data_IF_981851723699
#
_entry.id   IF_981851723699
#
_cell.length_a   1.000
_cell.length_b   1.000
_cell.length_c   1.000
_cell.angle_alpha   90.00
_cell.angle_beta   90.00
_cell.angle_gamma   90.00
#
_symmetry.space_group_name_H-M   'P 1'
#
loop_
_entity.id
_entity.type
_entity.pdbx_description
1 polymer ?
#
# COMPACT_ATOMS: atom_id res chain seq x y z
N UNK A 1 -9.26 -1.30 -21.31
CA UNK A 1 -9.69 -1.88 -19.74
C UNK A 1 -8.99 -1.74 -18.36
N UNK A 2 -9.58 -1.00 -17.55
CA UNK A 2 -8.88 -0.46 -16.69
C UNK A 2 -8.89 -2.25 -15.84
N UNK A 3 -7.87 -2.99 -15.93
CA UNK A 3 -7.60 -3.90 -14.54
C UNK A 3 -7.42 -3.16 -13.44
N UNK A 4 -8.32 -3.56 -12.52
CA UNK A 4 -8.60 -3.69 -11.09
C UNK A 4 -8.37 -4.74 -10.60
N UNK A 5 -7.42 -4.66 -9.76
CA UNK A 5 -7.29 -5.73 -8.41
C UNK A 5 -8.15 -5.65 -7.17
N UNK A 6 -8.51 -6.93 -6.72
CA UNK A 6 -9.01 -7.02 -5.56
C UNK A 6 -7.99 -6.51 -4.57
N UNK A 7 -8.69 -6.27 -3.00
CA UNK A 7 -7.37 -6.17 -1.86
C UNK A 7 -6.85 -7.43 -1.37
N UNK A 8 -7.22 -8.37 -1.60
CA UNK A 8 -6.70 -9.43 -1.39
C UNK A 8 -5.25 -9.89 -2.08
N UNK A 9 -5.65 -9.34 -3.47
CA UNK A 9 -4.40 -9.38 -4.71
C UNK A 9 -3.53 -8.75 -4.00
N UNK A 10 -3.89 -7.15 -3.71
CA UNK A 10 -3.17 -6.34 -3.14
C UNK A 10 -1.78 -7.03 -2.05
N UNK A 11 -2.61 -7.61 -0.96
CA UNK A 11 -2.28 -8.00 0.10
C UNK A 11 -0.93 -9.29 -0.57
N UNK A 12 -0.94 -10.14 -1.19
CA UNK A 12 -0.39 -11.02 -1.70
C UNK A 12 0.83 -10.41 -2.64
N UNK A 13 0.53 -9.45 -3.02
CA UNK A 13 2.30 -8.29 -4.10
C UNK A 13 3.19 -7.85 -2.59
N UNK A 14 2.36 -7.28 -1.84
CA UNK A 14 2.50 -6.77 -0.64
C UNK A 14 3.10 -7.75 0.44
N UNK A 15 3.18 -8.94 0.28
CA UNK A 15 3.33 -10.20 0.68
C UNK A 15 4.50 -10.75 0.19
N UNK A 16 5.05 -9.99 -0.82
CA UNK A 16 6.15 -10.67 -1.76
C UNK A 16 7.49 -10.04 -1.45
N UNK A 17 7.36 -8.66 -1.21
CA UNK A 17 8.41 -7.97 -0.40
C UNK A 17 8.71 -7.17 -1.61
N UNK A 18 8.50 -7.35 -2.73
CA UNK A 18 8.94 -6.50 -3.72
C UNK A 18 8.57 -4.86 -3.80
N UNK A 19 9.68 -4.10 -3.99
CA UNK A 19 9.29 -2.73 -4.19
C UNK A 19 8.17 -2.03 -4.83
N UNK A 20 7.30 -1.36 -4.16
CA UNK A 20 6.15 -1.28 -5.07
C UNK A 20 6.02 0.32 -4.98
N UNK A 21 5.14 1.24 -5.59
CA UNK A 21 4.61 2.05 -5.64
C UNK A 21 3.04 2.40 -5.30
N UNK A 22 2.71 2.99 -4.34
CA UNK A 22 1.64 3.06 -3.73
C UNK A 22 0.41 4.05 -3.34
N UNK A 23 -0.74 4.60 -3.94
CA UNK A 23 -1.00 5.69 -3.27
C UNK A 23 -2.58 5.44 -2.50
N UNK A 24 -2.57 6.28 -1.64
CA UNK A 24 -3.18 5.75 -0.52
C UNK A 24 -4.34 7.50 0.04
N UNK A 25 -5.32 7.14 0.87
CA UNK A 25 -5.95 8.32 1.60
C UNK A 25 -5.68 8.52 2.46
N UNK A 26 -5.19 10.13 2.79
CA UNK A 26 -5.19 10.24 4.51
C UNK A 26 -6.56 10.49 5.23
N UNK A 27 -5.98 10.35 6.65
CA UNK A 27 -7.32 10.60 7.38
C UNK A 27 -8.05 12.21 7.08
N UNK A 28 -6.95 13.11 6.32
CA UNK A 28 -7.25 14.33 5.85
C UNK A 28 -8.08 14.06 4.59
N UNK A 29 -8.60 13.22 4.02
CA UNK A 29 -9.06 13.00 2.45
C UNK A 29 -7.88 13.99 1.38
N UNK A 30 -6.42 13.81 1.81
CA UNK A 30 -5.61 14.19 1.02
C UNK A 30 -4.98 13.15 0.21
N UNK A 31 -4.38 13.04 -1.26
CA UNK A 31 -4.14 11.88 -1.47
C UNK A 31 -2.39 12.11 -1.25
N UNK A 32 -1.99 10.59 -0.95
CA UNK A 32 -0.63 10.82 -0.40
C UNK A 32 -0.05 9.04 -1.28
N UNK A 33 1.59 9.63 -1.88
CA UNK A 33 1.71 8.86 -3.22
C UNK A 33 3.18 7.97 -2.52
N UNK A 34 3.58 7.12 -1.95
CA UNK A 34 4.65 6.65 -2.00
C UNK A 34 5.13 5.77 -2.94
N UNK A 35 6.16 5.89 -3.47
CA UNK A 35 7.20 5.95 -4.52
C UNK A 35 8.18 4.64 -4.26
N UNK A 36 8.19 3.88 -4.20
CA UNK A 36 9.61 2.98 -4.08
C UNK A 36 9.76 2.36 -2.78
N UNK A 37 8.45 1.88 -2.07
CA UNK A 37 8.01 1.58 -1.02
C UNK A 37 7.85 0.03 -0.54
N UNK A 38 8.41 -0.32 0.30
CA UNK A 38 8.61 -1.97 0.71
C UNK A 38 8.16 -2.48 2.10
N UNK A 39 6.95 -3.47 1.70
CA UNK A 39 6.28 -4.10 3.18
C UNK A 39 7.37 -4.50 4.13
N UNK A 40 6.68 -3.91 5.37
CA UNK A 40 7.63 -5.13 6.31
C UNK A 40 6.86 -5.89 7.18
N UNK A 41 6.09 -5.44 7.89
CA UNK A 41 5.44 -6.14 8.88
C UNK A 41 3.84 -5.82 8.57
N UNK A 42 2.81 -6.74 8.62
CA UNK A 42 1.44 -6.68 8.68
C UNK A 42 0.80 -7.37 10.03
N UNK A 43 -0.02 -6.08 10.26
CA UNK A 43 -0.95 -6.87 11.50
C UNK A 43 -2.06 -6.75 11.19
N UNK A 44 -2.61 -8.63 11.37
CA UNK A 44 -3.85 -8.86 10.44
C UNK A 44 -4.69 -8.00 11.23
N UNK A 45 -4.65 -8.60 12.93
CA UNK A 45 -5.76 -8.07 13.67
C UNK A 45 -6.57 -6.39 13.37
N UNK A 46 -5.40 -5.56 13.08
CA UNK A 46 -5.67 -4.19 12.99
C UNK A 46 -6.08 -4.14 11.43
N UNK A 47 -5.53 -4.77 10.40
CA UNK A 47 -5.47 -4.45 9.44
C UNK A 47 -4.44 -3.35 8.55
N UNK A 48 -3.38 -2.93 9.53
CA UNK A 48 -2.47 -2.25 9.57
C UNK A 48 -1.04 -2.50 8.74
N UNK A 49 0.03 -2.18 8.28
CA UNK A 49 1.19 -2.88 7.62
C UNK A 49 2.18 -1.17 7.69
N UNK A 50 3.12 -1.78 8.21
CA UNK A 50 4.43 -1.19 7.98
C UNK A 50 5.08 -1.10 6.66
N UNK A 51 5.68 -0.21 6.47
CA UNK A 51 5.90 -0.12 4.62
C UNK A 51 7.05 0.84 5.38
N UNK A 52 8.62 0.65 4.44
CA UNK A 52 9.43 1.32 4.36
C UNK A 52 9.41 1.88 3.17
N UNK A 53 9.35 3.46 3.36
CA UNK A 53 9.84 4.70 2.00
C UNK A 53 11.30 4.57 1.78
N UNK A 54 12.11 3.61 0.42
CA UNK A 54 13.34 3.74 0.35
C UNK A 54 13.91 4.62 0.19
N UNK A 55 13.52 5.61 -0.20
CA UNK A 55 13.78 7.54 -0.72
C UNK A 55 14.14 7.96 0.89
N UNK A 56 13.24 8.36 1.46
CA UNK A 56 13.86 8.61 3.26
C UNK A 56 13.96 8.20 3.72
N UNK A 57 14.20 6.90 3.72
CA UNK A 57 14.49 5.51 4.75
C UNK A 57 13.16 5.56 5.98
N UNK A 58 11.98 6.29 5.93
CA UNK A 58 11.15 6.99 7.11
C UNK A 58 10.24 4.93 6.96
N UNK A 59 10.11 4.92 8.32
CA UNK A 59 9.20 3.67 8.44
C UNK A 59 7.57 4.21 8.45
N UNK A 60 6.59 3.70 7.69
CA UNK A 60 5.56 4.65 7.97
C UNK A 60 4.31 3.23 8.11
N UNK A 61 3.52 3.38 8.92
CA UNK A 61 2.24 2.53 9.08
C UNK A 61 1.30 2.98 8.20
N UNK A 62 0.36 2.04 7.72
CA UNK A 62 -0.67 2.48 6.70
C UNK A 62 -1.78 1.04 7.06
N UNK A 63 -3.13 1.58 6.57
CA UNK A 63 -4.42 0.39 6.67
C UNK A 63 -4.27 0.04 5.42
N UNK A 64 -4.24 -0.88 4.83
CA UNK A 64 -4.65 -1.72 3.44
C UNK A 64 -5.08 -1.26 2.68
N UNK A 65 -6.67 -0.92 3.63
CA UNK A 65 -8.02 -0.43 3.04
C UNK A 65 -8.15 1.10 2.71
N UNK A 66 -6.76 1.92 3.45
CA UNK A 66 -6.90 3.02 2.55
C UNK A 66 -5.56 2.98 1.43
N UNK A 67 -5.44 2.01 0.79
CA UNK A 67 -4.59 1.90 -0.16
C UNK A 67 -5.83 1.65 -1.81
N UNK A 68 -5.83 2.52 -2.18
CA UNK A 68 -6.66 2.55 -3.78
C UNK A 68 -5.77 2.70 -5.07
N UNK A 69 -4.40 2.52 -5.02
CA UNK A 69 -3.84 1.79 -6.12
C UNK A 69 -2.02 1.68 -5.85
N UNK A 70 -2.29 0.38 -6.68
CA UNK A 70 -0.42 0.26 -6.41
C UNK A 70 0.03 -0.26 -8.07
N UNK A 71 1.27 0.66 -7.92
CA UNK A 71 1.73 0.23 -9.42
C UNK A 71 1.06 1.08 -10.61
N UNK A 72 0.34 1.93 -10.45
CA UNK A 72 -0.53 2.20 -11.13
C UNK A 72 -1.78 1.48 -11.31
N UNK A 73 -2.47 0.69 -10.47
CA UNK A 73 -3.38 -0.81 -10.89
C UNK A 73 -4.14 0.39 -9.58
N UNK A 74 -5.41 0.61 -10.04
CA UNK A 74 -6.87 0.86 -8.88
C UNK A 74 -7.13 -0.34 -8.12
N UNK A 75 -6.94 -0.30 -7.22
CA UNK A 75 -7.47 -1.49 -5.78
C UNK A 75 -8.55 -1.50 -5.64
N UNK A 76 -9.73 -2.43 -5.67
CA UNK A 76 -11.31 -2.43 -5.16
C UNK A 76 -11.12 -3.56 -3.77
N UNK A 77 -12.41 -3.15 -2.78
CA UNK A 77 -12.36 -4.35 -1.66
C UNK A 77 -13.17 -5.40 -2.37
#
# INVERSE_FOLDING_TARGET
MAQSIHITTLRKMLKAGDPVDIKLWTKSGEIQEWRNCVPLRYNFYQGTRQMKLLDSRQIRHVRDVCIFEINGIPVHL
#
